data_IF_686727402185
#
_entry.id   IF_686727402185
#
_cell.length_a   1.000
_cell.length_b   1.000
_cell.length_c   1.000
_cell.angle_alpha   90.00
_cell.angle_beta   90.00
_cell.angle_gamma   90.00
#
_symmetry.space_group_name_H-M   'P 1'
#
loop_
_entity.id
_entity.type
_entity.pdbx_description
1 polymer ?
#
# COMPACT_ATOMS: atom_id res chain seq x y z
N UNK A 1 10.97 3.99 -5.10
CA UNK A 1 10.14 2.69 -4.75
C UNK A 1 9.56 3.41 -3.40
N UNK A 2 8.28 3.51 -3.01
CA UNK A 2 7.95 3.51 -1.29
C UNK A 2 7.82 2.16 -0.48
N UNK A 3 8.70 2.03 0.22
CA UNK A 3 9.45 0.28 0.63
C UNK A 3 8.03 0.09 1.84
N UNK A 4 7.77 -0.84 1.74
CA UNK A 4 6.65 -1.56 2.12
C UNK A 4 6.92 -1.47 3.80
N UNK A 5 5.15 -0.94 4.48
CA UNK A 5 5.11 -1.13 5.34
C UNK A 5 6.13 -1.86 6.59
N UNK A 6 6.74 -1.48 7.65
CA UNK A 6 7.27 -2.74 8.13
C UNK A 6 6.14 -3.71 9.22
N UNK A 7 4.77 -3.24 9.54
CA UNK A 7 3.80 -3.83 9.75
C UNK A 7 2.90 -4.86 8.81
N UNK A 8 3.01 -4.41 7.85
CA UNK A 8 2.62 -5.17 6.64
C UNK A 8 3.40 -6.30 6.34
N UNK A 9 4.37 -5.79 6.44
CA UNK A 9 5.80 -7.26 6.15
C UNK A 9 5.28 -8.25 7.15
N UNK A 10 5.33 -7.87 8.47
CA UNK A 10 5.14 -8.76 9.44
C UNK A 10 4.10 -9.68 9.34
N UNK A 11 2.93 -8.90 8.75
CA UNK A 11 1.67 -9.58 9.04
C UNK A 11 1.59 -10.58 7.73
N UNK A 12 2.22 -10.28 6.57
CA UNK A 12 2.42 -11.29 5.45
C UNK A 12 3.46 -12.07 5.65
N UNK A 13 4.86 -12.35 6.27
CA UNK A 13 5.26 -12.80 6.63
C UNK A 13 4.36 -14.21 7.85
N UNK A 14 4.12 -13.63 8.81
CA UNK A 14 2.74 -14.73 8.93
C UNK A 14 1.71 -14.98 8.76
N UNK A 15 1.16 -14.61 7.30
CA UNK A 15 0.29 -15.52 6.31
C UNK A 15 1.24 -16.44 5.47
N UNK A 16 2.32 -15.94 5.13
CA UNK A 16 3.15 -16.99 4.08
C UNK A 16 4.56 -17.73 4.43
N UNK A 17 4.20 -17.45 6.18
CA UNK A 17 5.05 -18.01 6.88
C UNK A 17 5.85 -19.87 5.94
N UNK A 18 4.81 -20.60 5.58
CA UNK A 18 5.26 -22.17 5.29
C UNK A 18 6.16 -21.84 3.96
N UNK A 19 5.87 -20.69 3.13
CA UNK A 19 5.81 -20.74 1.85
C UNK A 19 7.70 -20.11 1.99
N UNK A 20 7.24 -19.23 2.65
CA UNK A 20 8.92 -18.83 2.71
C UNK A 20 9.91 -20.02 3.63
N UNK A 21 9.58 -20.50 4.97
CA UNK A 21 10.39 -21.21 5.04
C UNK A 21 10.88 -22.33 4.50
N UNK A 22 9.97 -22.97 3.64
CA UNK A 22 10.49 -23.70 2.87
C UNK A 22 11.56 -23.44 1.32
N UNK A 23 11.18 -22.28 1.03
CA UNK A 23 12.23 -21.41 -0.05
C UNK A 23 13.37 -21.27 0.75
N UNK A 24 13.42 -20.83 1.88
CA UNK A 24 14.81 -20.37 2.37
C UNK A 24 15.12 -21.96 3.31
N UNK A 25 15.33 -23.28 2.93
CA UNK A 25 15.61 -24.05 3.01
C UNK A 25 15.78 -24.80 2.04
N UNK A 26 15.68 -24.21 0.76
CA UNK A 26 15.87 -25.28 -0.63
C UNK A 26 17.27 -23.92 -0.86
N UNK A 27 17.00 -22.70 -0.44
CA UNK A 27 18.64 -22.04 -0.97
C UNK A 27 19.62 -21.80 0.23
N UNK A 28 19.26 -22.61 1.29
CA UNK A 28 20.21 -22.68 2.49
C UNK A 28 20.73 -24.15 2.12
N UNK A 29 20.19 -25.15 1.69
CA UNK A 29 20.88 -26.24 0.73
C UNK A 29 21.56 -26.40 -0.45
N UNK A 30 21.49 -25.09 -1.22
CA UNK A 30 21.90 -24.57 -2.28
C UNK A 30 23.15 -24.08 -1.78
N UNK A 31 23.79 -23.06 -0.88
CA UNK A 31 24.68 -22.41 -0.41
C UNK A 31 25.13 -23.31 0.78
N UNK A 32 25.12 -24.42 1.04
CA UNK A 32 25.80 -25.21 2.19
C UNK A 32 26.08 -25.83 0.94
N UNK A 33 26.10 -26.17 0.03
CA UNK A 33 26.81 -27.10 -1.44
C UNK A 33 27.70 -25.67 -1.96
N UNK A 34 27.04 -25.05 -2.24
CA UNK A 34 28.50 -24.32 -2.23
C UNK A 34 29.51 -23.65 -1.72
N UNK A 35 29.29 -23.71 -0.36
CA UNK A 35 30.28 -23.76 0.78
C UNK A 35 31.05 -24.73 0.52
N UNK A 36 31.10 -26.34 0.35
CA UNK A 36 31.48 -27.87 0.11
C UNK A 36 32.49 -27.70 -0.67
N UNK A 37 31.65 -26.82 -2.04
CA UNK A 37 32.98 -26.78 -3.31
C UNK A 37 33.44 -25.57 -3.30
N UNK A 38 33.87 -24.79 -2.59
CA UNK A 38 34.51 -23.15 -2.64
C UNK A 38 33.97 -22.53 -3.75
N UNK A 39 32.53 -22.28 -4.42
CA UNK A 39 31.72 -21.58 -5.08
C UNK A 39 31.73 -20.62 -4.50
N UNK A 40 32.04 -19.25 -5.32
CA UNK A 40 31.54 -18.14 -5.50
C UNK A 40 29.82 -18.16 -5.81
N UNK A 41 29.61 -17.89 -4.20
CA UNK A 41 27.97 -17.83 -4.24
C UNK A 41 27.34 -16.41 -4.59
N UNK A 42 28.58 -15.56 -4.88
CA UNK A 42 27.93 -14.69 -5.63
C UNK A 42 26.94 -14.19 -6.81
N UNK A 43 26.61 -15.22 -7.43
CA UNK A 43 26.59 -15.44 -8.39
C UNK A 43 24.21 -15.63 -7.97
N UNK A 44 24.27 -16.35 -6.86
CA UNK A 44 22.98 -16.21 -6.07
C UNK A 44 22.35 -14.75 -5.89
N UNK A 45 23.20 -13.89 -5.79
CA UNK A 45 22.63 -12.57 -5.73
C UNK A 45 21.34 -12.26 -6.97
N UNK A 46 21.92 -12.55 -8.01
CA UNK A 46 20.90 -12.02 -9.19
C UNK A 46 19.46 -13.06 -9.23
N UNK A 47 19.49 -14.38 -8.38
CA UNK A 47 18.26 -14.90 -8.38
C UNK A 47 17.30 -14.45 -7.37
N UNK A 48 18.41 -14.54 -5.69
CA UNK A 48 17.89 -14.46 -4.42
C UNK A 48 17.96 -12.61 -4.18
N UNK A 49 17.63 -11.78 -4.26
CA UNK A 49 17.77 -10.40 -4.40
C UNK A 49 17.95 -10.10 -2.84
N UNK A 50 16.67 -10.52 -2.05
CA UNK A 50 16.38 -10.46 -0.55
C UNK A 50 17.69 -11.00 0.11
N UNK A 51 18.73 -11.48 -0.24
CA UNK A 51 19.98 -12.37 0.51
C UNK A 51 20.82 -10.89 0.99
N UNK A 52 21.27 -10.79 2.69
CA UNK A 52 21.81 -9.66 2.37
C UNK A 52 23.71 -10.23 3.00
N UNK A 53 22.90 -11.31 3.93
CA UNK A 53 24.66 -11.58 4.89
C UNK A 53 24.66 -13.00 4.81
N UNK A 54 25.74 -13.46 4.36
CA UNK A 54 25.70 -15.17 5.03
C UNK A 54 27.24 -14.94 5.74
N UNK A 55 27.14 -15.67 7.17
CA UNK A 55 28.54 -16.43 7.64
C UNK A 55 28.21 -17.69 8.20
N UNK A 56 29.64 -18.26 8.87
CA UNK A 56 29.53 -19.05 9.10
C UNK A 56 29.59 -19.56 10.96
N UNK A 57 28.96 -20.07 12.03
CA UNK A 57 29.67 -20.41 13.27
C UNK A 57 29.95 -21.33 13.42
N UNK A 58 30.97 -21.47 14.48
CA UNK A 58 31.47 -22.56 15.23
C UNK A 58 30.59 -23.31 16.61
N UNK A 59 30.88 -24.27 16.94
CA UNK A 59 30.23 -25.04 18.37
C UNK A 59 29.44 -24.13 19.52
N UNK A 60 30.90 -22.75 19.47
CA UNK A 60 30.52 -22.15 20.58
C UNK A 60 29.98 -20.88 20.17
N UNK A 61 29.60 -20.56 19.00
CA UNK A 61 28.53 -19.85 18.87
C UNK A 61 29.67 -18.31 17.64
N UNK A 62 30.96 -18.40 17.55
CA UNK A 62 32.10 -18.01 16.98
C UNK A 62 31.80 -18.10 15.76
N UNK A 63 32.12 -16.58 15.07
CA UNK A 63 32.21 -16.69 13.81
C UNK A 63 33.49 -16.46 12.93
N UNK A 64 33.62 -18.17 12.24
CA UNK A 64 34.61 -18.40 10.96
C UNK A 64 34.66 -17.21 9.68
N UNK A 65 35.76 -16.71 10.05
CA UNK A 65 35.62 -15.56 8.85
C UNK A 65 34.75 -14.53 8.77
N UNK A 66 35.39 -13.56 7.15
CA UNK A 66 34.47 -12.48 7.22
C UNK A 66 32.89 -12.67 6.62
N UNK A 67 32.19 -11.77 7.05
CA UNK A 67 30.65 -12.04 6.49
C UNK A 67 30.81 -11.90 4.68
N UNK A 68 30.24 -12.73 4.37
CA UNK A 68 29.63 -12.97 2.54
C UNK A 68 28.87 -12.15 2.88
N UNK A 69 28.84 -10.50 1.99
CA UNK A 69 27.45 -9.66 1.76
C UNK A 69 26.92 -9.73 -0.08
N UNK A 70 25.85 -10.34 -0.02
CA UNK A 70 25.13 -10.44 -1.07
C UNK A 70 25.28 -8.95 -2.14
N UNK A 71 24.56 -7.51 -1.31
CA UNK A 71 24.51 -6.57 -1.93
C UNK A 71 25.68 -5.63 -1.49
N UNK A 72 25.98 -4.67 -3.19
CA UNK A 72 26.89 -4.06 -3.24
C UNK A 72 27.01 -3.04 -2.67
N UNK A 73 25.99 -2.34 -1.89
CA UNK A 73 25.96 -1.39 -0.48
C UNK A 73 26.55 -2.28 0.88
N UNK A 74 26.55 -3.42 0.82
CA UNK A 74 26.91 -3.58 2.56
C UNK A 74 28.34 -4.07 2.30
N UNK A 75 28.65 -4.27 0.51
CA UNK A 75 30.41 -5.01 0.48
C UNK A 75 31.59 -3.93 0.92
N UNK A 76 31.27 -2.61 1.08
CA UNK A 76 32.23 -1.94 1.11
C UNK A 76 32.24 -1.63 2.83
N UNK A 77 31.34 -1.95 3.31
CA UNK A 77 30.91 -1.36 5.55
C UNK A 77 31.15 -3.04 6.06
N UNK A 78 30.63 -4.47 5.40
CA UNK A 78 30.96 -5.79 6.12
C UNK A 78 30.84 -6.31 5.88
N UNK A 79 31.80 -6.63 4.77
CA UNK A 79 32.39 -7.70 3.35
C UNK A 79 33.90 -7.89 4.66
N UNK A 80 34.82 -7.54 5.21
CA UNK A 80 35.98 -7.48 5.99
C UNK A 80 35.38 -7.31 7.84
N UNK A 81 34.76 -7.80 7.94
CA UNK A 81 33.93 -7.77 9.06
C UNK A 81 33.12 -8.93 9.82
N UNK A 82 33.03 -9.18 10.86
CA UNK A 82 32.51 -10.39 12.04
C UNK A 82 33.51 -11.72 12.34
N UNK A 83 34.65 -11.64 11.40
CA UNK A 83 36.14 -12.64 11.82
C UNK A 83 35.91 -12.34 13.41
N UNK A 84 35.88 -13.89 13.91
CA UNK A 84 35.92 -13.94 15.73
C UNK A 84 34.78 -13.17 16.37
N UNK A 85 33.58 -12.91 15.92
CA UNK A 85 32.74 -12.09 16.57
C UNK A 85 31.47 -13.20 17.35
N UNK A 86 31.50 -13.31 18.58
CA UNK A 86 30.81 -14.03 19.59
C UNK A 86 29.50 -13.59 19.09
N UNK A 87 28.27 -14.77 18.85
CA UNK A 87 27.29 -14.63 18.51
C UNK A 87 26.47 -15.48 19.18
N UNK A 88 26.87 -16.32 20.30
CA UNK A 88 26.42 -17.08 21.16
C UNK A 88 24.91 -17.01 21.56
N UNK A 89 24.75 -15.37 22.19
CA UNK A 89 23.43 -15.31 22.89
C UNK A 89 22.36 -14.62 21.69
N UNK A 90 22.75 -14.91 20.65
CA UNK A 90 21.77 -14.48 19.23
C UNK A 90 20.64 -15.25 19.24
N UNK A 91 19.27 -15.15 18.85
CA UNK A 91 18.54 -15.83 18.97
C UNK A 91 18.43 -17.25 18.47
N UNK A 92 18.44 -16.97 17.45
CA UNK A 92 19.19 -18.14 15.83
C UNK A 92 19.87 -19.01 16.51
N UNK A 93 20.85 -19.16 16.97
CA UNK A 93 22.14 -19.67 17.75
C UNK A 93 21.56 -20.76 18.99
N UNK A 94 20.56 -19.95 19.77
CA UNK A 94 20.04 -20.78 21.27
C UNK A 94 19.09 -21.76 20.53
N UNK A 95 18.40 -21.23 19.47
CA UNK A 95 17.37 -22.24 19.04
C UNK A 95 17.67 -23.19 18.26
N UNK A 96 19.01 -23.42 17.37
CA UNK A 96 19.72 -24.34 17.09
C UNK A 96 20.34 -25.08 17.56
N UNK A 97 20.76 -25.07 18.78
CA UNK A 97 21.29 -25.85 20.12
C UNK A 97 20.30 -26.62 20.42
N UNK A 98 18.70 -25.81 20.75
CA UNK A 98 17.51 -26.74 21.49
C UNK A 98 17.16 -27.97 20.56
N UNK A 99 16.81 -27.55 18.98
CA UNK A 99 16.51 -28.10 18.01
C UNK A 99 17.15 -28.88 17.01
N UNK A 100 18.78 -28.38 17.10
CA UNK A 100 19.20 -29.51 15.61
C UNK A 100 19.20 -29.83 14.71
N UNK A 101 18.01 -28.90 14.12
CA UNK A 101 17.33 -28.69 12.78
C UNK A 101 17.52 -27.25 12.27
N UNK A 102 17.36 -27.22 11.12
CA UNK A 102 17.13 -25.84 10.12
C UNK A 102 16.31 -24.80 11.26
N UNK A 103 16.43 -23.81 11.84
CA UNK A 103 15.82 -22.75 12.28
C UNK A 103 15.24 -21.07 11.55
N UNK A 104 14.53 -20.83 11.79
CA UNK A 104 14.05 -19.55 11.44
C UNK A 104 13.74 -18.56 12.87
N UNK A 105 14.59 -17.06 12.78
CA UNK A 105 13.90 -16.08 13.70
C UNK A 105 12.40 -15.80 13.27
N UNK A 106 11.75 -15.40 14.39
CA UNK A 106 10.86 -14.14 13.94
C UNK A 106 12.13 -12.89 13.20
N UNK A 107 10.63 -12.37 12.49
CA UNK A 107 11.48 -10.77 12.31
C UNK A 107 12.07 -9.66 13.70
N UNK A 108 12.81 -9.42 13.11
CA UNK A 108 13.66 -8.30 13.94
C UNK A 108 14.21 -7.49 12.94
N UNK A 109 14.93 -6.52 13.40
CA UNK A 109 16.28 -5.30 13.08
C UNK A 109 16.97 -5.28 12.79
N UNK A 110 17.73 -5.70 11.44
CA UNK A 110 19.61 -6.24 11.85
C UNK A 110 20.36 -4.95 12.44
N UNK A 111 21.18 -5.52 12.97
CA UNK A 111 22.30 -4.44 13.32
C UNK A 111 22.95 -4.14 12.27
N UNK A 112 23.41 -5.45 11.64
CA UNK A 112 24.28 -4.74 10.84
C UNK A 112 23.48 -3.92 9.54
N UNK A 113 22.53 -4.18 9.19
CA UNK A 113 21.72 -3.49 8.04
C UNK A 113 20.33 -2.53 7.81
N UNK A 114 20.38 -2.63 9.60
CA UNK A 114 19.48 -1.65 10.06
C UNK A 114 18.16 -2.04 9.40
N UNK A 115 17.72 -2.95 8.69
CA UNK A 115 16.13 -2.97 8.10
C UNK A 115 15.88 -4.62 8.90
N UNK A 116 14.14 -4.46 8.53
CA UNK A 116 13.95 -5.63 9.15
C UNK A 116 14.46 -7.11 7.85
N UNK A 117 14.76 -8.00 9.34
CA UNK A 117 15.06 -9.08 8.73
C UNK A 117 14.60 -10.48 8.94
N UNK A 118 15.16 -11.63 8.55
CA UNK A 118 14.68 -13.01 9.13
C UNK A 118 16.14 -13.54 9.17
N UNK A 119 16.63 -14.24 10.46
CA UNK A 119 17.83 -15.18 10.45
C UNK A 119 17.66 -16.62 9.95
N UNK A 120 18.12 -17.59 8.82
CA UNK A 120 17.76 -19.14 8.35
C UNK A 120 19.37 -19.45 9.28
N UNK A 121 19.38 -20.39 10.17
CA UNK A 121 20.26 -21.20 10.26
C UNK A 121 19.95 -22.61 10.29
N UNK A 122 21.47 -23.02 9.89
CA UNK A 122 21.36 -24.92 9.47
C UNK A 122 22.27 -25.49 9.76
N UNK A 123 22.35 -26.55 10.23
CA UNK A 123 23.90 -27.06 11.11
C UNK A 123 24.57 -27.32 9.68
N UNK A 124 25.80 -27.02 9.53
CA UNK A 124 26.70 -27.99 8.44
C UNK A 124 27.69 -29.46 8.94
N UNK A 125 27.09 -30.34 8.40
CA UNK A 125 28.14 -31.64 8.38
C UNK A 125 28.96 -31.17 7.60
N UNK A 126 30.03 -31.00 7.96
CA UNK A 126 31.30 -30.79 7.26
C UNK A 126 32.22 -32.54 7.78
N UNK A 127 32.43 -33.14 6.90
CA UNK A 127 33.30 -34.14 7.15
C UNK A 127 34.58 -34.53 7.39
N UNK A 128 35.23 -33.30 7.64
CA UNK A 128 36.62 -33.27 8.04
C UNK A 128 36.67 -32.03 8.87
N UNK A 129 35.61 -30.97 9.22
CA UNK A 129 35.83 -30.04 10.90
C UNK A 129 34.86 -30.25 11.48
N UNK A 130 34.80 -29.20 12.91
CA UNK A 130 33.86 -29.67 13.87
C UNK A 130 33.06 -28.95 13.27
N UNK A 131 31.52 -29.42 13.73
CA UNK A 131 30.09 -29.20 13.75
C UNK A 131 30.19 -27.61 13.30
N UNK A 132 29.36 -26.96 12.54
CA UNK A 132 29.66 -25.49 12.81
C UNK A 132 27.97 -25.49 11.95
N UNK A 133 27.80 -24.38 11.90
CA UNK A 133 26.70 -23.77 11.69
C UNK A 133 26.98 -22.49 10.34
N UNK A 134 25.86 -22.88 9.34
CA UNK A 134 25.49 -21.80 8.25
C UNK A 134 24.39 -21.09 8.71
N UNK A 135 24.79 -19.47 8.71
CA UNK A 135 23.82 -18.43 8.96
C UNK A 135 23.47 -17.31 7.83
N UNK A 136 22.28 -17.65 7.33
CA UNK A 136 21.79 -16.03 6.25
C UNK A 136 20.72 -15.32 6.78
N UNK A 137 21.42 -14.00 6.54
CA UNK A 137 20.65 -12.86 7.07
C UNK A 137 19.12 -12.61 5.78
N UNK A 138 18.35 -12.43 5.63
CA UNK A 138 17.23 -12.43 4.96
C UNK A 138 16.21 -10.57 5.03
N UNK A 139 16.41 -9.79 4.17
CA UNK A 139 15.75 -8.76 4.07
C UNK A 139 13.98 -9.21 4.16
N UNK A 140 13.45 -8.63 4.67
CA UNK A 140 12.21 -9.80 4.94
C UNK A 140 11.07 -9.06 3.90
N UNK A 141 11.51 -7.22 3.70
CA UNK A 141 10.63 -6.75 2.74
C UNK A 141 11.30 -7.27 1.66
N UNK A 142 12.08 -7.59 1.42
CA UNK A 142 11.91 -8.07 -0.24
C UNK A 142 11.92 -9.20 -0.56
N UNK A 143 12.07 -10.29 0.78
CA UNK A 143 11.66 -11.38 0.11
C UNK A 143 9.68 -11.33 0.39
N UNK A 144 9.05 -10.83 0.82
CA UNK A 144 7.69 -10.56 0.55
C UNK A 144 7.64 -9.94 -0.90
N UNK A 145 8.04 -8.74 -1.28
CA UNK A 145 7.85 -8.62 -2.64
C UNK A 145 8.27 -9.28 -4.01
N UNK A 146 9.02 -10.15 -3.28
CA UNK A 146 9.71 -11.58 -4.46
C UNK A 146 9.01 -12.85 -4.59
N UNK A 147 7.95 -13.41 -3.23
CA UNK A 147 7.27 -13.99 -3.10
C UNK A 147 6.15 -13.72 -3.96
N UNK A 148 5.26 -12.52 -3.51
CA UNK A 148 3.98 -11.75 -4.49
C UNK A 148 4.25 -11.41 -5.82
N UNK A 149 5.24 -11.74 -6.24
CA UNK A 149 5.82 -11.51 -7.75
C UNK A 149 5.75 -9.61 -8.07
N UNK A 150 5.81 -9.10 -7.23
CA UNK A 150 5.39 -7.66 -7.40
C UNK A 150 6.69 -6.98 -8.29
N UNK A 151 7.63 -7.31 -8.82
CA UNK A 151 8.67 -6.37 -8.89
C UNK A 151 7.74 -5.78 -10.24
N UNK A 152 7.45 -6.75 -11.19
CA UNK A 152 6.50 -6.28 -12.84
C UNK A 152 5.73 -5.37 -12.38
N UNK A 153 4.80 -5.30 -11.23
CA UNK A 153 4.09 -4.30 -11.08
C UNK A 153 4.47 -2.78 -10.63
N UNK A 154 6.05 -2.85 -9.77
CA UNK A 154 7.10 -1.75 -9.20
C UNK A 154 7.53 -1.19 -10.07
N UNK A 155 7.89 -1.40 -11.75
CA UNK A 155 8.22 -0.96 -12.80
C UNK A 155 7.22 -0.10 -13.34
N UNK A 156 6.31 -0.72 -13.78
CA UNK A 156 4.73 0.20 -14.40
C UNK A 156 4.01 1.20 -13.29
N UNK A 157 4.08 1.14 -12.10
CA UNK A 157 3.71 2.26 -10.74
C UNK A 157 3.98 3.33 -11.26
N UNK A 158 4.94 4.27 -11.49
CA UNK A 158 5.32 5.40 -12.09
C UNK A 158 4.66 5.86 -13.53
N UNK A 159 4.63 4.83 -14.06
CA UNK A 159 3.84 5.51 -15.30
C UNK A 159 2.01 5.91 -15.18
N UNK A 160 1.46 4.87 -14.27
CA UNK A 160 -0.01 5.06 -13.90
C UNK A 160 0.24 6.01 -12.70
N UNK A 161 1.14 6.33 -11.91
CA UNK A 161 0.79 7.85 -11.23
C UNK A 161 1.22 9.23 -12.41
N UNK A 162 1.77 8.82 -13.46
CA UNK A 162 2.16 10.31 -14.04
C UNK A 162 0.58 10.35 -14.87
N UNK A 163 0.52 9.13 -15.19
CA UNK A 163 -1.29 9.27 -15.90
C UNK A 163 -2.18 9.72 -14.81
N UNK A 164 -2.61 9.52 -14.14
CA UNK A 164 -3.06 9.74 -12.98
C UNK A 164 -3.04 11.56 -12.79
N UNK A 165 -1.57 11.60 -12.14
CA UNK A 165 -1.29 13.32 -12.37
C UNK A 165 -1.98 14.21 -13.68
N UNK A 166 -1.85 14.18 -14.36
CA UNK A 166 -1.86 14.48 -15.71
C UNK A 166 -3.80 14.89 -15.68
N UNK A 167 -4.60 13.45 -15.22
CA UNK A 167 -5.67 13.76 -15.41
C UNK A 167 -6.20 14.67 -13.93
N UNK A 168 -5.67 14.72 -12.55
CA UNK A 168 -5.89 15.38 -11.68
C UNK A 168 -5.43 16.90 -11.82
N UNK A 169 -4.79 17.37 -12.70
CA UNK A 169 -4.16 18.67 -13.03
C UNK A 169 -5.29 19.01 -13.77
N UNK A 170 -5.84 17.95 -14.88
CA UNK A 170 -6.47 18.79 -15.67
C UNK A 170 -8.08 18.89 -15.25
N UNK A 171 -8.45 18.49 -14.01
CA UNK A 171 -9.78 18.39 -13.13
C UNK A 171 -9.22 19.60 -12.88
N UNK A 172 -8.23 20.36 -12.15
CA UNK A 172 -8.29 21.54 -11.36
C UNK A 172 -8.06 22.68 -12.00
N UNK A 173 -7.15 22.33 -12.93
CA UNK A 173 -7.16 23.30 -14.17
C UNK A 173 -8.58 23.85 -14.63
N UNK A 174 -9.72 22.87 -14.94
CA UNK A 174 -11.23 23.08 -14.84
C UNK A 174 -12.25 23.94 -13.54
N UNK A 175 -11.71 23.55 -12.50
CA UNK A 175 -12.48 24.08 -11.70
C UNK A 175 -12.09 25.17 -10.93
N UNK A 176 -10.27 25.66 -11.39
CA UNK A 176 -10.01 26.97 -11.74
C UNK A 176 -10.65 28.10 -12.74
N UNK A 177 -10.97 27.26 -13.41
CA UNK A 177 -12.00 28.49 -15.04
C UNK A 177 -13.02 28.16 -14.22
N UNK A 178 -13.99 27.10 -13.66
CA UNK A 178 -15.25 27.73 -13.35
C UNK A 178 -15.44 28.88 -12.41
N UNK A 179 -14.56 28.60 -11.46
CA UNK A 179 -13.88 29.91 -10.61
C UNK A 179 -14.03 30.70 -11.21
N UNK A 180 -13.33 30.88 -12.05
CA UNK A 180 -13.24 32.34 -12.52
C UNK A 180 -14.37 32.65 -13.27
N UNK A 181 -15.26 32.27 -13.73
CA UNK A 181 -16.37 32.56 -14.41
C UNK A 181 -17.47 32.98 -13.12
N UNK A 182 -17.63 32.21 -12.15
CA UNK A 182 -18.19 32.82 -10.75
C UNK A 182 -17.73 33.83 -10.36
N UNK A 183 -16.32 34.11 -10.46
CA UNK A 183 -15.85 35.74 -9.89
C UNK A 183 -16.60 36.69 -10.63
N UNK A 184 -16.46 36.41 -11.92
CA UNK A 184 -16.96 37.62 -12.74
C UNK A 184 -18.16 37.33 -12.63
N UNK A 185 -19.20 36.48 -12.83
CA UNK A 185 -20.81 36.44 -12.71
C UNK A 185 -20.98 37.46 -11.13
N UNK A 186 -20.43 37.10 -10.06
CA UNK A 186 -20.72 37.73 -8.96
C UNK A 186 -20.31 39.18 -9.01
N UNK A 187 -19.02 39.54 -9.59
CA UNK A 187 -18.53 40.74 -10.10
C UNK A 187 -19.85 41.75 -10.68
N UNK A 188 -20.36 41.48 -11.52
CA UNK A 188 -21.28 41.70 -12.31
C UNK A 188 -22.69 42.03 -12.08
N UNK A 189 -22.88 41.13 -11.13
CA UNK A 189 -24.08 41.41 -10.02
C UNK A 189 -23.75 42.27 -9.29
N UNK A 190 -22.82 42.26 -8.28
CA UNK A 190 -22.49 43.59 -7.01
C UNK A 190 -22.90 44.61 -7.51
N UNK A 191 -21.53 45.08 -8.90
CA UNK A 191 -21.10 46.43 -9.65
C UNK A 191 -21.78 46.77 -10.91
N UNK A 192 -22.22 46.12 -11.19
CA UNK A 192 -23.18 46.71 -12.48
C UNK A 192 -24.72 46.29 -12.51
N UNK A 193 -25.74 46.48 -11.59
CA UNK A 193 -26.53 46.20 -11.58
C UNK A 193 -27.74 47.25 -12.04
N UNK A 194 -28.16 46.59 -13.02
CA UNK A 194 -29.72 47.33 -13.72
C UNK A 194 -30.47 46.67 -13.04
N UNK A 195 -31.51 47.28 -12.83
CA UNK A 195 -32.80 47.60 -12.71
C UNK A 195 -34.25 46.77 -12.61
N UNK A 196 -33.28 45.06 -12.96
CA UNK A 196 -34.42 44.55 -13.32
C UNK A 196 -33.15 42.88 -12.65
N UNK A 197 -33.08 42.61 -12.07
CA UNK A 197 -32.77 41.45 -11.47
C UNK A 197 -33.00 40.48 -11.67
N UNK A 198 -33.11 39.34 -12.99
CA UNK A 198 -33.14 38.11 -12.91
C UNK A 198 -32.61 37.68 -11.61
N UNK A 199 -33.35 36.62 -11.37
CA UNK A 199 -33.07 35.48 -10.18
C UNK A 199 -32.31 34.12 -10.51
N UNK A 200 -32.67 34.15 -12.04
CA UNK A 200 -31.97 33.30 -12.66
C UNK A 200 -30.46 33.07 -13.05
N UNK A 201 -30.20 34.25 -12.62
CA UNK A 201 -28.89 34.57 -12.89
C UNK A 201 -27.60 34.30 -11.07
N UNK A 202 -28.26 34.52 -10.01
CA UNK A 202 -27.92 33.49 -8.93
C UNK A 202 -27.76 32.47 -8.79
N UNK A 203 -29.20 31.63 -9.85
CA UNK A 203 -28.84 29.73 -9.92
C UNK A 203 -27.86 29.60 -10.88
N UNK A 204 -27.40 30.69 -12.06
CA UNK A 204 -26.60 30.02 -12.56
C UNK A 204 -25.02 29.81 -12.26
N UNK A 205 -24.73 30.86 -11.14
CA UNK A 205 -23.58 31.10 -9.81
C UNK A 205 -23.94 29.77 -9.40
N UNK A 206 -24.88 29.73 -8.71
CA UNK A 206 -24.66 28.37 -7.75
C UNK A 206 -24.41 27.06 -8.25
N UNK A 207 -24.86 26.81 -9.67
CA UNK A 207 -24.79 25.90 -10.11
C UNK A 207 -22.98 25.48 -10.53
N UNK A 208 -23.01 26.28 -11.36
CA UNK A 208 -21.05 26.72 -11.36
C UNK A 208 -20.32 26.43 -9.53
N UNK A 209 -20.94 27.01 -9.25
CA UNK A 209 -20.05 26.99 -8.16
C UNK A 209 -19.91 25.05 -7.27
N UNK A 210 -21.41 24.78 -7.27
CA UNK A 210 -21.62 23.40 -6.67
C UNK A 210 -20.87 22.32 -7.83
N UNK A 211 -21.25 22.52 -9.57
CA UNK A 211 -20.53 21.59 -10.32
C UNK A 211 -18.63 21.99 -9.76
N UNK A 212 -18.02 22.92 -9.77
CA UNK A 212 -16.84 23.27 -9.40
C UNK A 212 -16.61 22.34 -7.66
N UNK A 213 -17.21 22.74 -6.68
CA UNK A 213 -16.98 21.72 -5.93
C UNK A 213 -17.07 20.47 -6.04
N UNK A 214 -17.93 19.32 -6.61
CA UNK A 214 -18.09 18.14 -6.92
C UNK A 214 -16.78 17.72 -7.56
N UNK A 215 -16.51 18.26 -8.67
CA UNK A 215 -15.07 18.51 -9.66
C UNK A 215 -13.94 18.31 -8.99
N UNK A 216 -13.81 18.94 -7.72
CA UNK A 216 -12.46 19.65 -7.05
C UNK A 216 -13.03 18.44 -5.95
N UNK A 217 -13.46 18.00 -5.16
CA UNK A 217 -13.55 16.58 -4.34
C UNK A 217 -12.95 15.47 -5.34
N UNK A 218 -13.70 15.60 -6.16
CA UNK A 218 -13.48 13.89 -7.10
C UNK A 218 -11.60 14.08 -7.64
N UNK A 219 -11.15 15.26 -7.92
CA UNK A 219 -9.50 15.12 -8.38
C UNK A 219 -8.83 15.45 -6.74
N UNK A 220 -9.37 15.64 -5.74
CA UNK A 220 -8.90 15.51 -4.42
C UNK A 220 -8.86 13.90 -3.95
N UNK A 221 -9.93 13.26 -4.56
CA UNK A 221 -9.89 11.89 -4.14
C UNK A 221 -9.01 11.23 -5.05
N UNK A 222 -8.90 11.10 -6.42
CA UNK A 222 -8.14 10.61 -7.29
C UNK A 222 -6.58 11.00 -6.84
N UNK A 223 -6.20 12.30 -6.26
CA UNK A 223 -4.92 12.60 -6.03
C UNK A 223 -4.74 11.91 -4.51
N UNK A 224 -5.31 11.90 -3.87
CA UNK A 224 -5.13 11.32 -2.07
C UNK A 224 -5.04 10.01 -2.02
N UNK A 225 -5.79 9.26 -3.22
CA UNK A 225 -5.83 7.73 -3.17
C UNK A 225 -4.96 7.02 -4.16
N UNK A 226 -4.32 7.19 -5.81
CA UNK A 226 -3.93 6.96 -6.88
C UNK A 226 -2.15 7.75 -6.65
N UNK A 227 -1.84 8.67 -6.12
CA UNK A 227 -0.48 9.34 -6.03
C UNK A 227 -0.19 9.20 -4.72
N UNK A 228 -1.09 9.66 -3.37
CA UNK A 228 -0.65 10.01 -2.51
C UNK A 228 -0.74 8.65 -1.22
N UNK A 229 -1.55 8.19 -1.48
CA UNK A 229 -1.89 6.78 -0.77
C UNK A 229 -1.03 5.97 -1.09
N UNK A 230 -0.16 4.86 -0.25
CA UNK A 230 0.30 4.02 -0.29
C UNK A 230 -0.33 2.65 -0.65
N UNK A 231 -0.51 2.13 -1.74
CA UNK A 231 -1.36 1.32 -2.26
C UNK A 231 -0.90 -0.16 -1.22
N UNK A 232 -1.56 -0.32 0.02
CA UNK A 232 -1.74 -1.28 1.03
C UNK A 232 -2.51 -2.19 0.34
N UNK A 233 -2.74 -3.23 -0.61
CA UNK A 233 -3.56 -3.53 -1.17
C UNK A 233 -4.69 -4.32 -0.33
N UNK A 234 -4.94 -4.56 0.72
CA UNK A 234 -5.51 -5.30 1.89
C UNK A 234 -6.38 -4.67 2.71
N UNK A 235 -6.07 -3.40 2.75
CA UNK A 235 -7.55 -2.82 3.34
C UNK A 235 -8.98 -2.46 2.15
N UNK A 236 -9.16 -3.64 2.38
CA UNK A 236 -10.48 -3.42 1.75
C UNK A 236 -11.64 -2.14 2.22
N UNK A 237 -10.79 -1.58 3.41
CA UNK A 237 -11.94 -0.45 3.73
C UNK A 237 -11.67 0.51 3.65
N UNK A 238 -10.24 0.71 2.81
CA UNK A 238 -10.32 2.23 1.95
C UNK A 238 -10.67 2.21 0.85
N UNK A 239 -10.87 1.28 -0.34
CA UNK A 239 -11.91 1.23 -1.68
C UNK A 239 -12.67 1.81 -1.05
N UNK A 240 -13.81 1.08 0.06
CA UNK A 240 -15.29 1.17 0.26
C UNK A 240 -15.72 2.56 0.78
N UNK A 241 -14.83 3.10 1.30
CA UNK A 241 -14.00 4.65 1.97
C UNK A 241 -14.37 5.39 0.96
N UNK A 242 -13.46 5.65 0.20
CA UNK A 242 -13.81 5.94 -1.34
C UNK A 242 -15.07 6.05 -2.01
N UNK A 243 -15.15 5.22 -2.36
CA UNK A 243 -16.76 4.91 -3.14
C UNK A 243 -17.89 5.62 -2.47
N UNK A 244 -18.03 5.63 -0.87
CA UNK A 244 -19.14 6.41 -0.25
C UNK A 244 -18.69 7.38 -0.44
N UNK A 245 -17.42 8.23 -0.18
CA UNK A 245 -17.15 9.91 -0.02
C UNK A 245 -17.63 10.54 -1.39
N UNK A 246 -16.88 9.50 -2.53
CA UNK A 246 -17.45 9.83 -3.75
C UNK A 246 -18.74 10.06 -4.05
N UNK A 247 -19.19 9.18 -4.24
CA UNK A 247 -20.95 8.96 -4.55
C UNK A 247 -21.58 10.08 -3.21
N UNK A 248 -21.39 10.27 -2.30
CA UNK A 248 -22.30 11.65 -1.39
C UNK A 248 -21.48 12.49 -2.08
N UNK A 249 -20.44 12.77 -2.63
CA UNK A 249 -20.46 14.21 -2.67
C UNK A 249 -21.32 14.35 -4.70
N UNK A 250 -21.24 13.37 -5.17
CA UNK A 250 -21.75 13.23 -6.37
C UNK A 250 -23.86 13.70 -5.73
N UNK A 251 -23.64 13.06 -5.02
CA UNK A 251 -25.35 13.21 -4.44
C UNK A 251 -25.74 14.59 -3.96
N UNK A 252 -24.79 14.70 -3.15
CA UNK A 252 -24.80 16.27 -2.61
C UNK A 252 -24.90 17.13 -3.66
N UNK A 253 -24.28 17.10 -5.14
CA UNK A 253 -24.45 17.89 -6.25
C UNK A 253 -25.66 17.92 -6.98
N UNK A 254 -25.95 16.57 -7.29
CA UNK A 254 -27.55 16.39 -7.77
C UNK A 254 -28.34 17.01 -7.10
N UNK A 255 -28.30 16.92 -5.79
CA UNK A 255 -29.62 17.13 -5.07
C UNK A 255 -29.99 18.55 -4.53
N UNK A 256 -28.78 19.64 -4.47
CA UNK A 256 -28.84 21.20 -5.04
C UNK A 256 -29.21 21.59 -6.47
N UNK A 257 -28.87 20.84 -7.14
CA UNK A 257 -29.56 21.04 -8.80
C UNK A 257 -30.87 20.69 -8.87
N UNK A 258 -31.10 19.52 -8.33
CA UNK A 258 -32.49 18.86 -8.40
C UNK A 258 -33.40 19.95 -7.87
N UNK A 259 -33.09 20.91 -6.83
CA UNK A 259 -33.69 21.52 -5.56
C UNK A 259 -33.92 23.02 -6.18
N UNK A 260 -32.42 23.34 -7.33
CA UNK A 260 -32.95 24.34 -8.15
C UNK A 260 -33.50 24.57 -9.26
N UNK A 261 -33.77 23.01 -9.94
CA UNK A 261 -34.37 23.48 -10.80
C UNK A 261 -36.01 23.03 -10.82
N UNK A 262 -36.22 22.85 -9.34
CA UNK A 262 -37.37 22.63 -9.24
C UNK A 262 -37.97 24.30 -8.50
N UNK A 263 -37.06 25.12 -8.30
CA UNK A 263 -37.35 26.40 -7.79
C UNK A 263 -37.60 27.11 -8.92
N UNK A 264 -36.50 26.96 -10.08
CA UNK A 264 -37.02 27.34 -11.17
C UNK A 264 -38.50 27.12 -11.91
N UNK A 265 -38.82 26.08 -11.92
CA UNK A 265 -40.13 25.84 -12.28
C UNK A 265 -41.31 26.19 -11.98
N UNK A 266 -40.72 26.46 -10.19
CA UNK A 266 -41.85 27.01 -9.38
C UNK A 266 -42.21 28.99 -9.41
N UNK A 267 -40.72 29.54 -10.19
CA UNK A 267 -41.32 30.89 -10.32
C UNK A 267 -41.42 30.47 -12.07
N UNK A 268 -42.44 29.92 -12.48
CA UNK A 268 -43.23 29.79 -13.65
C UNK A 268 -42.33 29.65 -15.02
N UNK A 269 -41.62 28.85 -14.76
CA UNK A 269 -40.59 27.78 -16.04
C UNK A 269 -41.19 26.55 -15.96
N UNK A 270 -42.45 26.39 -16.28
CA UNK A 270 -43.08 25.17 -16.61
C UNK A 270 -42.52 23.92 -17.01
N UNK A 271 -41.50 24.54 -18.43
CA UNK A 271 -40.59 23.29 -18.94
C UNK A 271 -39.57 22.62 -17.92
N UNK A 272 -39.54 22.89 -16.83
CA UNK A 272 -38.42 22.11 -15.84
C UNK A 272 -39.17 21.88 -14.66
N UNK A 273 -40.26 21.80 -14.76
CA UNK A 273 -41.38 21.03 -13.82
C UNK A 273 -40.85 19.45 -13.95
N UNK A 274 -41.35 19.07 -15.27
CA UNK A 274 -40.82 17.44 -15.55
C UNK A 274 -39.54 17.11 -15.31
N UNK A 275 -38.35 17.76 -15.62
CA UNK A 275 -37.05 17.18 -15.24
C UNK A 275 -36.74 17.51 -13.73
N UNK A 276 -37.36 18.40 -13.07
CA UNK A 276 -37.20 18.62 -11.60
C UNK A 276 -37.40 16.86 -10.86
N UNK A 277 -38.72 16.62 -10.95
CA UNK A 277 -39.51 15.48 -10.96
C UNK A 277 -38.40 14.56 -10.92
N UNK A 278 -37.99 14.18 -12.22
CA UNK A 278 -37.49 12.81 -12.11
C UNK A 278 -35.85 12.98 -12.01
N UNK A 279 -35.16 14.35 -11.76
CA UNK A 279 -34.00 14.50 -10.87
C UNK A 279 -34.06 14.00 -9.68
N UNK A 280 -35.16 14.60 -8.89
CA UNK A 280 -35.41 14.37 -7.33
C UNK A 280 -35.56 12.70 -7.48
N UNK A 281 -36.67 12.66 -8.23
CA UNK A 281 -36.74 10.75 -7.76
C UNK A 281 -35.21 10.26 -8.26
N UNK A 282 -34.31 10.26 -9.05
CA UNK A 282 -33.36 9.93 -9.38
C UNK A 282 -32.07 9.95 -7.70
N UNK A 283 -32.51 11.12 -7.26
CA UNK A 283 -31.80 11.50 -6.11
C UNK A 283 -32.14 10.46 -5.02
N UNK A 284 -33.82 10.65 -5.10
CA UNK A 284 -33.76 9.45 -4.14
C UNK A 284 -33.37 8.44 -4.01
N UNK A 285 -33.50 7.43 -5.78
CA UNK A 285 -32.77 6.20 -5.49
C UNK A 285 -31.66 6.02 -5.59
N UNK A 286 -30.51 7.45 -6.01
CA UNK A 286 -29.75 6.86 -5.40
C UNK A 286 -28.95 6.96 -3.74
N UNK A 287 -30.04 7.68 -3.51
CA UNK A 287 -29.42 7.57 -1.81
C UNK A 287 -29.95 6.10 -1.46
N UNK A 288 -31.21 5.51 -1.61
CA UNK A 288 -31.58 4.67 -1.43
C UNK A 288 -30.42 3.25 -1.41
N UNK A 289 -29.87 3.14 -2.96
CA UNK A 289 -29.06 2.77 -3.46
C UNK A 289 -27.94 2.44 -2.24
N UNK A 290 -26.96 4.59 -2.04
CA UNK A 290 -26.18 4.22 -1.01
C UNK A 290 -26.14 3.78 0.15
N UNK A 291 -27.60 3.50 0.70
CA UNK A 291 -27.83 3.44 2.25
C UNK A 291 -27.44 1.53 2.27
N UNK A 292 -28.01 0.74 0.91
CA UNK A 292 -28.04 -0.32 0.92
C UNK A 292 -26.26 -0.68 0.70
N UNK A 293 -25.66 -0.10 0.10
CA UNK A 293 -24.49 -0.08 -0.34
C UNK A 293 -23.43 0.14 0.87
N UNK A 294 -24.17 0.94 2.02
CA UNK A 294 -23.13 1.17 3.11
C UNK A 294 -23.31 0.22 4.06
N UNK A 295 -24.78 -0.41 4.13
CA UNK A 295 -25.50 -1.44 5.60
C UNK A 295 -24.64 -2.53 4.85
N UNK A 296 -24.50 -3.46 3.65
CA UNK A 296 -24.00 -4.15 3.22
C UNK A 296 -22.41 -4.35 3.57
N UNK A 297 -21.87 -3.38 3.91
CA UNK A 297 -20.35 -3.47 3.42
C UNK A 297 -19.85 -3.52 4.93
N UNK A 298 -20.95 -2.79 5.96
CA UNK A 298 -21.20 -2.83 7.10
C UNK A 298 -21.12 -4.29 7.80
N UNK A 299 -21.90 -4.75 7.23
CA UNK A 299 -22.02 -6.16 7.95
C UNK A 299 -21.18 -7.19 7.46
N UNK A 300 -20.87 -7.16 6.19
CA UNK A 300 -19.59 -7.75 5.40
C UNK A 300 -18.02 -7.71 6.46
N UNK A 301 -17.94 -6.40 7.23
CA UNK A 301 -17.06 -6.01 7.92
C UNK A 301 -17.31 -7.14 9.55
N UNK A 302 -18.23 -6.93 10.06
CA UNK A 302 -18.36 -7.70 10.96
C UNK A 302 -18.18 -9.06 11.26
N UNK A 303 -18.50 -9.43 9.95
CA UNK A 303 -18.33 -11.02 9.77
C UNK A 303 -17.46 -11.73 9.88
N UNK A 304 -16.19 -10.84 9.06
CA UNK A 304 -14.83 -10.86 8.83
C UNK A 304 -14.35 -10.93 10.46
N UNK A 305 -14.21 -9.86 11.03
CA UNK A 305 -14.02 -9.81 12.50
C UNK A 305 -14.33 -10.64 13.23
N UNK A 306 -15.66 -11.22 13.66
CA UNK A 306 -16.21 -12.85 13.88
C UNK A 306 -14.85 -13.42 13.66
N UNK A 307 -14.85 -14.21 12.39
CA UNK A 307 -14.33 -14.87 11.72
C UNK A 307 -12.75 -15.03 12.29
N UNK A 308 -11.94 -14.09 12.18
CA UNK A 308 -11.23 -13.85 12.70
C UNK A 308 -10.71 -13.95 14.14
N UNK A 309 -11.67 -13.62 14.75
CA UNK A 309 -11.96 -13.36 16.54
C UNK A 309 -12.12 -15.28 16.84
N UNK A 310 -12.56 -15.72 15.87
CA UNK A 310 -12.97 -17.17 16.31
C UNK A 310 -11.42 -18.10 15.83
N UNK A 311 -11.11 -17.88 14.68
CA UNK A 311 -9.45 -18.68 14.58
C UNK A 311 -8.65 -18.17 15.35
N UNK A 312 -8.59 -16.95 16.16
CA UNK A 312 -7.39 -16.16 17.49
C UNK A 312 -7.57 -17.61 18.88
N UNK A 313 -9.45 -18.57 19.24
CA UNK A 313 -9.35 -18.50 19.67
C UNK A 313 -9.37 -20.46 20.09
N UNK A 314 -9.12 -20.62 19.01
CA UNK A 314 -8.74 -22.06 18.69
C UNK A 314 -6.97 -22.07 18.10
#
# INVERSE_FOLDING_TARGET
MARMSYITSVERYQEYQTVIHDLLNSILATLEDGIKKQQDNRLLVAQYPFLELQYCLDKKGLQQGDNVCFKREYMKVLNNKGNAQDLSDRPYFQEILAHQQTCFTAPYISIATQHLCISAIKPLRAPQSEQGYLVVDVCLTQLIEFIMGDRTRANMTPFFKAGYGIIVSCLFCLVLFLLYKVFGDIYTLLFNSSMEDDPLEAFSIIIFITLALAIFDLGKTILEEEILMHKDIFRHSSTRRTITRFISTILIAVSIEALLTMFKAALGQSQYLLPAIYMMLAVVGLLVALAVYVYLGAKAETLLLNSQRQSKAN
#
